data_IF_332074756735
#
_entry.id   IF_332074756735
#
_cell.length_a   1.000
_cell.length_b   1.000
_cell.length_c   1.000
_cell.angle_alpha   90.00
_cell.angle_beta   90.00
_cell.angle_gamma   90.00
#
_symmetry.space_group_name_H-M   'P 1'
#
loop_
_entity.id
_entity.type
_entity.pdbx_description
1 polymer ?
#
# COMPACT_ATOMS: atom_id res chain seq x y z
N UNK A 1 -51.04 -37.93 24.96
CA UNK A 1 -50.20 -37.35 25.62
C UNK A 1 -48.79 -37.18 24.77
N UNK A 2 -48.80 -38.44 24.08
CA UNK A 2 -47.12 -38.99 23.85
C UNK A 2 -46.67 -37.60 22.30
N UNK A 3 -47.77 -37.34 21.42
CA UNK A 3 -47.80 -36.51 20.34
C UNK A 3 -47.57 -34.96 20.54
N UNK A 4 -48.13 -34.32 21.94
CA UNK A 4 -48.03 -32.93 22.06
C UNK A 4 -46.52 -33.09 22.61
N UNK A 5 -46.05 -33.83 23.42
CA UNK A 5 -44.65 -33.70 23.97
C UNK A 5 -43.37 -33.96 22.86
N UNK A 6 -43.71 -34.46 21.64
CA UNK A 6 -43.24 -34.91 20.50
C UNK A 6 -42.97 -33.41 19.48
N UNK A 7 -43.96 -32.94 19.69
CA UNK A 7 -44.26 -31.33 19.14
C UNK A 7 -43.85 -30.27 20.00
N UNK A 8 -43.88 -30.63 20.86
CA UNK A 8 -43.29 -29.60 22.05
C UNK A 8 -41.43 -29.54 21.71
N UNK A 9 -40.98 -30.38 22.28
CA UNK A 9 -39.40 -31.18 21.64
C UNK A 9 -38.86 -30.83 20.44
N UNK A 10 -40.42 -30.59 19.53
CA UNK A 10 -39.18 -30.24 17.88
C UNK A 10 -39.02 -28.71 17.90
N UNK A 11 -40.16 -28.38 18.12
CA UNK A 11 -40.57 -26.50 18.14
C UNK A 11 -39.16 -26.15 19.09
N UNK A 12 -39.10 -26.51 20.17
CA UNK A 12 -37.45 -25.86 21.27
C UNK A 12 -36.09 -26.34 20.17
N UNK A 13 -36.13 -27.54 19.66
CA UNK A 13 -35.20 -28.15 19.01
C UNK A 13 -34.96 -27.00 17.79
N UNK A 14 -35.88 -26.52 17.13
CA UNK A 14 -35.96 -25.33 15.66
C UNK A 14 -35.52 -23.98 16.28
N UNK A 15 -36.22 -23.62 17.46
CA UNK A 15 -35.54 -22.52 18.00
C UNK A 15 -34.39 -22.04 18.04
N UNK A 16 -33.72 -23.29 18.88
CA UNK A 16 -32.52 -23.70 19.40
C UNK A 16 -31.83 -23.17 18.42
N UNK A 17 -31.75 -24.08 17.19
CA UNK A 17 -30.88 -23.82 15.86
C UNK A 17 -30.74 -22.57 15.43
N UNK A 18 -32.46 -22.33 15.27
CA UNK A 18 -32.68 -20.86 14.77
C UNK A 18 -31.92 -19.35 15.30
N UNK A 19 -31.72 -20.03 16.64
CA UNK A 19 -30.95 -18.59 17.43
C UNK A 19 -29.69 -18.82 17.30
N UNK A 20 -28.84 -20.43 17.25
CA UNK A 20 -27.54 -20.21 16.91
C UNK A 20 -27.32 -19.59 15.38
N UNK A 21 -27.88 -20.34 14.15
CA UNK A 21 -27.81 -19.86 12.87
C UNK A 21 -27.47 -17.79 13.00
N UNK A 22 -28.57 -17.22 13.89
CA UNK A 22 -28.48 -15.81 14.23
C UNK A 22 -27.29 -15.48 14.73
N UNK A 23 -26.82 -16.31 15.78
CA UNK A 23 -25.69 -15.31 16.49
C UNK A 23 -24.41 -15.69 15.49
N UNK A 24 -24.27 -16.98 15.12
CA UNK A 24 -23.31 -17.14 14.38
C UNK A 24 -23.01 -16.35 13.16
N UNK A 25 -24.56 -15.69 12.37
CA UNK A 25 -24.25 -14.80 11.60
C UNK A 25 -24.09 -13.99 11.43
N UNK A 26 -24.65 -13.19 13.21
CA UNK A 26 -24.14 -11.64 13.40
C UNK A 26 -22.72 -12.04 14.16
N UNK A 27 -22.30 -13.08 14.54
CA UNK A 27 -20.88 -13.18 15.45
C UNK A 27 -19.86 -13.01 13.93
N UNK A 28 -19.87 -13.62 12.93
CA UNK A 28 -19.16 -13.27 11.79
C UNK A 28 -19.24 -12.04 10.90
N UNK A 29 -20.57 -11.57 11.25
CA UNK A 29 -20.89 -10.10 10.41
C UNK A 29 -20.21 -9.76 11.53
N UNK A 30 -20.21 -9.24 12.66
CA UNK A 30 -19.47 -8.08 13.90
C UNK A 30 -18.24 -8.27 13.86
N UNK A 31 -17.30 -9.66 13.47
CA UNK A 31 -16.12 -9.93 13.50
C UNK A 31 -15.23 -9.28 12.52
N UNK A 32 -15.95 -9.69 11.26
CA UNK A 32 -15.72 -8.79 10.12
C UNK A 32 -16.06 -7.74 9.94
N UNK A 33 -16.78 -6.61 10.55
CA UNK A 33 -17.34 -5.28 10.64
C UNK A 33 -15.99 -4.62 11.71
N UNK A 34 -15.70 -5.14 12.51
CA UNK A 34 -15.17 -5.43 13.75
C UNK A 34 -13.42 -5.31 13.02
N UNK A 35 -12.93 -5.94 12.27
CA UNK A 35 -11.58 -6.16 11.47
C UNK A 35 -11.40 -5.35 10.27
N UNK A 36 -12.67 -4.28 9.73
CA UNK A 36 -12.60 -2.98 9.16
C UNK A 36 -12.81 -1.56 9.98
N UNK A 37 -13.08 -1.91 11.33
CA UNK A 37 -13.75 -0.61 11.57
C UNK A 37 -11.58 -0.42 12.87
N UNK A 38 -11.14 -1.72 13.21
CA UNK A 38 -10.32 -2.10 14.12
C UNK A 38 -9.31 -1.53 13.45
N UNK A 39 -8.83 -1.22 12.22
CA UNK A 39 -7.45 -0.67 11.28
C UNK A 39 -7.80 0.59 11.02
N UNK A 40 -9.04 1.46 11.79
CA UNK A 40 -8.77 2.74 12.06
C UNK A 40 -8.13 3.28 12.44
N UNK A 41 -6.67 3.36 13.18
CA UNK A 41 -5.88 4.19 14.00
C UNK A 41 -5.84 5.22 13.40
N UNK A 42 -6.45 6.33 14.41
CA UNK A 42 -6.30 7.80 14.17
C UNK A 42 -5.06 8.06 14.05
N UNK A 43 -4.36 8.01 12.59
CA UNK A 43 -2.89 8.64 12.40
C UNK A 43 -2.62 10.06 12.76
N UNK A 44 -2.01 10.73 13.93
CA UNK A 44 -1.61 11.91 13.69
C UNK A 44 -1.83 13.22 12.68
N UNK A 45 -2.51 14.17 12.91
CA UNK A 45 -2.65 14.82 11.85
C UNK A 45 -1.61 15.88 11.35
N UNK A 46 -0.79 15.30 9.66
CA UNK A 46 -0.31 15.62 8.88
C UNK A 46 0.90 15.07 8.36
N UNK A 47 1.11 13.60 8.67
CA UNK A 47 2.29 13.08 8.55
C UNK A 47 1.78 12.14 7.01
N UNK A 48 0.47 11.86 7.02
CA UNK A 48 -0.34 10.61 5.62
C UNK A 48 -1.81 11.24 5.74
N UNK A 49 -2.08 11.61 4.63
CA UNK A 49 -3.54 12.37 4.10
C UNK A 49 -4.03 11.55 3.90
N UNK A 50 -5.44 11.30 4.28
CA UNK A 50 -6.18 10.22 3.80
C UNK A 50 -7.39 10.90 2.45
N UNK A 51 -7.27 9.75 1.14
CA UNK A 51 -7.72 10.69 0.45
C UNK A 51 -9.27 10.17 0.01
N UNK A 52 -10.16 10.80 -0.93
CA UNK A 52 -11.24 10.13 -1.21
C UNK A 52 -11.16 9.54 -2.85
N UNK A 53 -12.05 7.90 -2.41
CA UNK A 53 -12.26 7.50 -3.89
C UNK A 53 -11.83 8.48 -4.89
N UNK A 54 -13.07 10.00 -4.65
CA UNK A 54 -13.51 10.57 -5.91
C UNK A 54 -12.41 11.27 -6.01
N UNK A 55 -11.31 12.01 -5.18
CA UNK A 55 -9.91 12.37 -5.58
C UNK A 55 -8.88 11.61 -6.56
N UNK A 56 -8.71 10.06 -6.03
CA UNK A 56 -7.60 9.30 -6.46
C UNK A 56 -8.12 8.75 -8.16
N UNK A 57 -9.59 8.72 -8.11
CA UNK A 57 -10.57 9.27 -9.35
C UNK A 57 -10.03 9.87 -10.22
N UNK A 58 -10.34 10.97 -9.86
CA UNK A 58 -9.84 12.09 -11.06
C UNK A 58 -8.43 12.39 -11.42
N UNK A 59 -7.36 12.04 -10.17
CA UNK A 59 -5.86 12.09 -10.19
C UNK A 59 -5.55 11.47 -11.58
N UNK A 60 -6.56 9.82 -11.53
CA UNK A 60 -5.84 9.12 -12.29
C UNK A 60 -6.80 9.19 -13.67
N UNK A 61 -7.94 10.05 -13.89
CA UNK A 61 -8.81 9.80 -15.19
C UNK A 61 -9.18 8.70 -14.88
N UNK A 62 -9.57 8.24 -13.62
CA UNK A 62 -10.71 6.73 -13.61
C UNK A 62 -9.29 5.61 -14.01
N UNK A 63 -8.17 5.67 -13.87
CA UNK A 63 -7.59 4.51 -13.49
C UNK A 63 -7.49 4.16 -15.41
N UNK A 64 -6.51 5.58 -16.06
CA UNK A 64 -6.67 5.70 -17.63
C UNK A 64 -4.97 4.15 -17.70
N UNK A 65 -5.20 3.28 -18.76
CA UNK A 65 -4.69 2.42 -19.02
C UNK A 65 -3.02 3.66 -19.66
N UNK A 66 -3.49 4.45 -20.34
CA UNK A 66 -2.17 5.47 -20.45
C UNK A 66 -1.29 6.14 -19.26
N UNK A 67 -2.14 5.84 -18.32
CA UNK A 67 -1.43 6.45 -17.24
C UNK A 67 -0.85 5.55 -15.96
N UNK A 68 -1.08 4.05 -17.12
CA UNK A 68 -0.06 3.10 -16.25
C UNK A 68 1.21 3.15 -16.23
N UNK A 69 2.05 2.82 -15.01
CA UNK A 69 3.38 2.72 -15.34
C UNK A 69 4.01 2.00 -14.82
N UNK A 70 3.41 0.70 -14.01
CA UNK A 70 3.74 -0.32 -13.72
C UNK A 70 2.43 -1.43 -13.11
N UNK A 71 2.47 -2.56 -13.59
CA UNK A 71 1.77 -3.75 -13.35
C UNK A 71 2.73 -4.88 -12.77
N UNK A 72 2.18 -5.25 -11.45
CA UNK A 72 2.81 -6.30 -10.73
C UNK A 72 2.10 -6.93 -10.00
N UNK A 73 2.51 -7.62 -8.97
CA UNK A 73 2.08 -9.15 -7.89
C UNK A 73 1.21 -8.04 -6.64
N UNK A 74 2.03 -6.74 -6.81
CA UNK A 74 1.83 -6.28 -5.38
C UNK A 74 0.59 -4.90 -6.24
N UNK A 75 0.23 -4.78 -7.04
CA UNK A 75 -1.29 -4.06 -7.76
C UNK A 75 -0.59 -3.37 -8.94
N UNK A 76 -1.32 -2.03 -9.18
CA UNK A 76 -0.74 -1.26 -10.10
C UNK A 76 -0.57 -0.06 -10.27
N UNK A 77 0.51 0.47 -10.44
CA UNK A 77 0.95 2.03 -10.50
C UNK A 77 0.61 3.09 -11.54
N UNK A 78 -0.57 3.98 -10.94
CA UNK A 78 -0.94 4.98 -12.37
C UNK A 78 -0.27 6.54 -11.47
N UNK A 79 0.46 6.70 -12.71
CA UNK A 79 1.08 8.22 -12.89
C UNK A 79 -0.12 9.32 -12.78
N UNK A 80 -0.30 10.35 -11.34
CA UNK A 80 -1.75 11.08 -11.16
C UNK A 80 -0.93 12.64 -11.30
N UNK A 81 -2.38 13.06 -10.73
CA UNK A 81 -2.02 14.75 -10.55
C UNK A 81 -3.45 15.12 -9.55
N UNK A 82 -2.62 15.64 -8.36
CA UNK A 82 -3.92 16.39 -7.17
C UNK A 82 -4.54 17.54 -8.31
N UNK A 83 -3.83 18.34 -9.13
CA UNK A 83 -4.31 19.30 -9.22
C UNK A 83 -4.47 19.48 -10.58
N UNK A 84 -5.50 20.23 -11.35
CA UNK A 84 -5.59 20.38 -12.80
C UNK A 84 -4.94 20.77 -13.19
N UNK A 85 -3.66 21.57 -12.97
CA UNK A 85 -2.62 22.10 -13.96
C UNK A 85 -1.58 20.97 -13.91
N UNK A 86 -1.77 20.04 -13.20
CA UNK A 86 -1.05 18.95 -13.68
C UNK A 86 1.14 19.39 -13.34
N UNK A 87 0.62 19.79 -11.94
CA UNK A 87 2.13 20.50 -11.91
C UNK A 87 3.17 19.74 -11.00
N UNK A 88 2.17 18.84 -10.03
CA UNK A 88 2.71 18.17 -9.17
C UNK A 88 2.62 16.23 -9.41
N UNK A 89 3.79 15.60 -9.89
CA UNK A 89 3.44 13.74 -10.55
C UNK A 89 3.47 13.08 -9.12
N UNK A 90 2.37 12.63 -8.91
CA UNK A 90 2.00 11.20 -8.08
C UNK A 90 2.30 9.93 -8.91
N UNK A 91 2.43 8.88 -7.77
CA UNK A 91 2.56 7.61 -7.88
C UNK A 91 1.75 7.18 -6.97
N UNK A 92 0.72 6.21 -7.57
CA UNK A 92 -0.80 6.03 -7.58
C UNK A 92 -0.61 4.32 -7.07
N UNK A 93 -0.51 3.58 -6.46
CA UNK A 93 -0.36 2.08 -6.38
C UNK A 93 -1.99 1.63 -5.80
N UNK A 94 -2.74 0.95 -6.59
CA UNK A 94 -3.98 0.62 -6.90
C UNK A 94 -3.66 -1.01 -6.57
N UNK A 95 -4.04 -1.76 -5.15
CA UNK A 95 -4.10 -2.60 -5.30
C UNK A 95 -5.09 -3.97 -5.80
N UNK A 96 -4.70 -4.92 -6.36
CA UNK A 96 -5.91 -6.13 -6.96
C UNK A 96 -7.15 -6.44 -6.47
N UNK A 97 -7.85 -5.84 -6.47
CA UNK A 97 -8.88 -6.43 -5.46
C UNK A 97 -9.15 -8.40 -5.48
N UNK A 98 -9.01 -8.94 -4.09
CA UNK A 98 -9.16 -10.23 -3.58
C UNK A 98 -7.93 -10.79 -3.02
N UNK A 99 -7.16 -10.41 -3.19
CA UNK A 99 -6.16 -10.38 -2.42
C UNK A 99 -6.23 -10.60 -0.91
N UNK A 100 -6.31 -11.70 -0.17
CA UNK A 100 -6.36 -11.35 1.38
C UNK A 100 -4.33 -11.20 2.04
N UNK A 101 -3.60 -11.36 1.18
CA UNK A 101 -2.16 -11.05 1.49
C UNK A 101 -1.89 -9.26 1.32
N UNK A 102 -2.96 -8.83 0.27
CA UNK A 102 -2.71 -7.68 -0.17
C UNK A 102 -3.11 -6.50 0.78
N UNK A 103 -4.21 -6.64 1.21
CA UNK A 103 -4.63 -6.01 2.52
C UNK A 103 -3.75 -5.80 3.40
N UNK A 104 -3.01 -7.18 4.06
CA UNK A 104 -2.25 -7.03 5.22
C UNK A 104 -0.87 -6.20 4.74
N UNK A 105 -0.65 -6.02 3.56
CA UNK A 105 0.81 -5.27 3.10
C UNK A 105 0.20 -3.88 2.79
N UNK A 106 -0.64 -3.91 2.67
CA UNK A 106 -1.46 -1.86 2.43
C UNK A 106 -0.93 -1.83 3.77
N UNK A 107 -1.51 -2.14 5.28
CA UNK A 107 -1.58 -1.73 6.42
C UNK A 107 -0.18 -1.51 6.81
N UNK A 108 0.31 -2.54 6.63
CA UNK A 108 1.94 -2.76 7.08
C UNK A 108 2.42 -1.69 6.38
N UNK A 109 2.42 -1.25 5.22
CA UNK A 109 3.01 -0.26 4.89
C UNK A 109 2.77 1.06 4.93
N UNK A 110 1.32 1.59 5.49
CA UNK A 110 0.96 2.28 5.75
C UNK A 110 1.48 2.43 7.63
N UNK A 111 1.28 1.83 8.06
CA UNK A 111 2.11 2.05 9.41
C UNK A 111 3.33 2.11 9.14
N UNK A 112 4.47 1.78 8.93
CA UNK A 112 5.47 1.62 8.60
C UNK A 112 6.46 2.98 8.18
N UNK A 113 5.68 3.50 6.60
CA UNK A 113 5.91 4.67 6.06
C UNK A 113 5.37 5.43 6.59
N UNK A 114 4.38 6.01 7.35
CA UNK A 114 3.88 7.09 8.01
C UNK A 114 4.39 7.76 8.70
N UNK A 115 5.54 6.88 9.57
CA UNK A 115 6.61 7.05 10.74
C UNK A 115 7.96 7.57 10.13
N UNK A 116 8.26 6.56 9.22
CA UNK A 116 9.70 6.93 8.64
C UNK A 116 9.94 8.51 7.61
N UNK A 117 11.09 9.00 7.46
CA UNK A 117 11.40 10.21 6.64
C UNK A 117 12.77 10.19 6.86
N UNK A 118 13.43 9.97 5.56
CA UNK A 118 14.91 9.53 5.11
C UNK A 118 14.97 10.06 3.41
N UNK A 119 16.01 10.76 3.10
CA UNK A 119 16.26 11.09 1.71
C UNK A 119 16.08 9.90 0.61
N UNK A 120 16.34 8.77 1.00
CA UNK A 120 16.58 7.83 0.41
C UNK A 120 15.95 7.04 0.27
N UNK A 121 14.23 7.21 0.76
CA UNK A 121 13.23 6.45 1.46
C UNK A 121 11.97 6.94 0.43
N UNK A 122 11.32 6.23 -0.77
CA UNK A 122 10.52 6.75 -1.10
C UNK A 122 9.17 7.43 0.00
N UNK A 123 8.83 8.88 -0.29
CA UNK A 123 8.18 9.33 0.71
C UNK A 123 6.28 8.78 0.62
N UNK A 124 5.98 7.94 1.35
CA UNK A 124 4.34 7.97 1.74
C UNK A 124 3.71 9.38 1.50
N UNK A 125 2.70 9.75 0.86
CA UNK A 125 2.32 10.98 0.89
C UNK A 125 0.50 10.84 1.77
N UNK A 126 0.24 9.63 1.18
CA UNK A 126 -1.24 9.15 1.86
C UNK A 126 -1.65 8.08 1.15
N UNK A 127 -2.97 7.87 1.74
CA UNK A 127 -3.49 6.60 0.99
C UNK A 127 -5.21 6.90 1.25
N UNK A 128 -5.76 5.74 0.47
CA UNK A 128 -7.31 6.06 0.17
C UNK A 128 -7.60 3.94 0.75
N UNK A 129 -8.91 4.63 1.44
CA UNK A 129 -9.53 3.39 1.91
C UNK A 129 -11.16 3.30 1.33
N UNK A 130 -11.77 3.32 0.19
CA UNK A 130 -12.98 3.69 0.59
C UNK A 130 -13.74 2.83 -0.75
N UNK A 131 -14.92 2.70 -0.76
CA UNK A 131 -15.66 2.19 -1.91
C UNK A 131 -14.95 0.44 -2.25
N UNK A 132 -14.43 0.05 -1.56
CA UNK A 132 -13.36 -1.18 -1.38
C UNK A 132 -12.01 -0.87 -2.68
N UNK A 133 -11.53 0.26 -3.30
CA UNK A 133 -10.66 0.79 -3.18
C UNK A 133 -9.76 0.84 -1.88
N UNK A 134 -8.69 0.23 -2.33
CA UNK A 134 -7.39 0.49 -1.25
C UNK A 134 -6.10 1.11 -2.20
N UNK A 135 -5.89 2.04 -1.87
CA UNK A 135 -4.59 2.91 -3.15
C UNK A 135 -3.80 3.48 -1.79
N UNK A 136 -2.23 3.95 -2.47
CA UNK A 136 -1.23 3.90 -2.03
C UNK A 136 -0.70 5.33 -2.82
N UNK A 137 -0.75 6.30 -2.20
CA UNK A 137 -0.07 7.48 -2.95
C UNK A 137 1.30 7.90 -2.64
N UNK A 138 2.14 8.02 -3.44
CA UNK A 138 3.89 8.66 -3.16
C UNK A 138 4.26 9.38 -4.10
N UNK A 139 5.39 9.82 -3.69
CA UNK A 139 6.16 11.10 -4.61
C UNK A 139 6.51 10.12 -6.06
N UNK A 140 6.61 10.71 -7.03
CA UNK A 140 6.33 10.09 -8.32
C UNK A 140 8.23 10.40 -8.70
N UNK A 141 8.67 8.92 -8.90
CA UNK A 141 10.56 8.78 -9.23
C UNK A 141 10.19 8.70 -10.76
N UNK A 142 10.80 9.96 -11.50
CA UNK A 142 10.94 10.31 -13.09
C UNK A 142 11.67 9.15 -13.57
N UNK A 143 12.31 8.15 -13.13
CA UNK A 143 13.43 7.57 -14.11
C UNK A 143 13.19 6.13 -13.37
N UNK A 144 11.98 5.33 -13.13
CA UNK A 144 11.45 4.19 -12.94
C UNK A 144 12.60 3.54 -12.24
N UNK A 145 12.74 2.76 -12.34
CA UNK A 145 13.64 1.36 -11.71
C UNK A 145 14.76 1.15 -12.07
N UNK A 146 15.85 0.61 -11.50
CA UNK A 146 17.27 0.78 -11.29
C UNK A 146 17.00 -1.04 -12.19
N UNK A 147 16.19 -1.51 -12.06
CA UNK A 147 16.47 -2.53 -13.02
C UNK A 147 16.53 -2.59 -14.31
N UNK A 148 16.03 -0.96 -14.61
CA UNK A 148 15.89 -0.99 -16.65
C UNK A 148 17.29 -0.65 -16.82
N UNK A 149 18.34 0.47 -16.30
CA UNK A 149 19.50 0.49 -16.83
C UNK A 149 20.71 -0.12 -16.58
N UNK A 150 20.37 -1.37 -15.57
CA UNK A 150 21.06 -2.43 -15.01
C UNK A 150 21.40 -3.60 -16.14
N UNK A 151 19.83 -3.87 -16.98
CA UNK A 151 19.04 -5.28 -17.39
C UNK A 151 18.92 -5.05 -19.42
N UNK A 152 18.18 -3.56 -19.31
CA UNK A 152 18.00 -3.77 -20.52
C UNK A 152 19.04 -2.27 -21.67
N UNK A 153 19.17 -3.48 -22.68
CA UNK A 153 20.05 -3.49 -23.91
C UNK A 153 19.90 -2.08 -24.47
N UNK A 154 18.63 -1.44 -24.07
CA UNK A 154 18.31 -0.06 -25.07
C UNK A 154 18.54 1.14 -24.30
N UNK A 155 19.06 1.01 -22.90
CA UNK A 155 19.15 2.25 -22.32
C UNK A 155 20.90 2.32 -22.19
N UNK A 156 21.70 3.75 -22.30
CA UNK A 156 22.75 3.89 -22.01
C UNK A 156 23.23 3.39 -20.24
N UNK A 157 24.24 2.32 -20.06
CA UNK A 157 25.15 1.78 -18.87
C UNK A 157 25.22 3.12 -17.80
N UNK A 158 24.38 2.68 -16.66
CA UNK A 158 25.06 3.73 -15.58
C UNK A 158 26.37 4.01 -15.52
N UNK A 159 27.12 5.22 -15.61
CA UNK A 159 28.34 5.40 -15.28
C UNK A 159 29.10 4.88 -13.58
N UNK A 160 30.02 4.80 -13.30
CA UNK A 160 30.58 3.78 -12.31
C UNK A 160 30.39 4.71 -10.60
N UNK A 161 30.34 6.31 -11.23
CA UNK A 161 30.35 6.90 -10.36
C UNK A 161 28.81 6.85 -9.73
N UNK A 162 27.75 6.78 -10.87
CA UNK A 162 26.53 6.61 -10.48
C UNK A 162 26.04 5.50 -9.54
N UNK A 163 26.74 4.14 -9.62
CA UNK A 163 26.50 3.38 -9.72
C UNK A 163 26.98 2.86 -8.02
N UNK A 164 28.16 3.93 -7.63
CA UNK A 164 28.92 3.68 -6.29
C UNK A 164 27.31 4.80 -5.53
N UNK A 165 27.19 5.75 -6.06
CA UNK A 165 26.31 6.76 -5.22
C UNK A 165 25.13 5.75 -4.70
N UNK A 166 24.44 5.00 -5.75
CA UNK A 166 23.15 3.82 -5.62
C UNK A 166 23.80 3.19 -4.31
N UNK A 167 24.77 2.60 -4.37
CA UNK A 167 25.26 1.53 -3.45
C UNK A 167 25.13 2.29 -2.21
N UNK A 168 25.59 3.66 -2.41
CA UNK A 168 25.83 4.65 -0.71
C UNK A 168 24.34 4.75 -0.41
N UNK A 169 23.58 5.43 -1.27
CA UNK A 169 21.97 5.74 -0.81
C UNK A 169 21.41 4.48 -0.17
N UNK A 170 21.40 2.94 -0.63
CA UNK A 170 21.10 2.20 -0.20
C UNK A 170 21.59 1.52 1.42
N UNK A 171 23.22 1.32 1.00
CA UNK A 171 23.45 1.48 2.38
C UNK A 171 23.23 2.03 3.52
N UNK A 172 22.74 3.92 3.75
CA UNK A 172 22.54 4.64 4.18
C UNK A 172 20.72 4.52 4.81
N UNK A 173 20.12 3.72 3.96
CA UNK A 173 18.50 4.04 3.90
C UNK A 173 18.48 2.49 4.78
N UNK A 174 18.90 1.86 4.48
CA UNK A 174 19.42 0.30 5.16
C UNK A 174 19.78 0.45 6.75
N UNK A 175 20.76 1.33 7.24
CA UNK A 175 21.49 1.92 8.26
C UNK A 175 20.34 2.43 9.08
N UNK A 176 19.41 2.99 8.19
CA UNK A 176 18.66 4.52 9.11
C UNK A 176 17.47 3.02 9.23
N UNK A 177 16.91 2.17 8.42
CA UNK A 177 15.57 1.48 9.07
C UNK A 177 16.27 0.44 10.08
N UNK A 178 17.75 0.03 10.27
CA UNK A 178 17.79 -1.39 11.07
C UNK A 178 18.64 -0.43 12.31
N UNK A 179 18.86 0.64 12.52
CA UNK A 179 19.55 1.74 13.84
C UNK A 179 18.48 2.44 14.20
N UNK A 180 17.20 2.15 14.08
CA UNK A 180 16.04 3.06 14.65
C UNK A 180 16.02 3.33 16.04
N UNK A 181 15.62 4.29 17.10
CA UNK A 181 15.87 4.26 18.50
C UNK A 181 14.93 3.52 19.18
N UNK A 182 14.07 3.15 18.51
CA UNK A 182 12.74 2.53 18.81
C UNK A 182 12.38 0.68 19.01
N UNK A 183 13.04 0.21 17.58
CA UNK A 183 12.49 -0.78 16.85
C UNK A 183 13.53 -0.61 15.52
N UNK A 184 14.07 -2.06 15.47
CA UNK A 184 14.72 -2.55 13.94
C UNK A 184 13.58 -2.86 13.05
N UNK A 185 13.48 -2.39 11.89
CA UNK A 185 12.60 -2.53 11.20
C UNK A 185 13.04 -3.06 9.54
N UNK A 186 13.08 -4.30 8.94
CA UNK A 186 13.55 -5.33 8.02
C UNK A 186 12.57 -5.11 6.89
N UNK A 187 13.35 -4.09 5.72
CA UNK A 187 12.52 -3.95 4.74
C UNK A 187 12.14 -5.62 4.07
N UNK A 188 12.97 -6.59 3.85
CA UNK A 188 12.49 -8.09 3.60
C UNK A 188 12.60 -8.28 1.87
N UNK A 189 12.18 -7.07 0.62
CA UNK A 189 12.61 -6.67 -0.50
C UNK A 189 13.25 -6.15 -1.14
N UNK A 190 14.80 -6.36 -0.94
CA UNK A 190 15.63 -5.40 -1.34
C UNK A 190 16.34 -5.78 -2.45
N UNK A 191 15.58 -5.29 -3.82
CA UNK A 191 16.03 -5.51 -5.23
C UNK A 191 16.05 -4.80 -5.62
N UNK A 192 16.86 -4.73 -7.28
CA UNK A 192 16.74 -3.88 -8.40
C UNK A 192 15.11 -3.20 -8.45
N UNK A 193 14.47 -3.82 -8.72
CA UNK A 193 13.01 -3.21 -9.11
C UNK A 193 12.25 -2.86 -7.85
N UNK A 194 13.17 -2.48 -6.78
CA UNK A 194 12.53 -1.77 -5.24
C UNK A 194 13.31 -0.13 -5.47
N UNK A 195 14.33 -0.27 -6.48
CA UNK A 195 15.24 0.93 -6.29
C UNK A 195 15.10 1.95 -7.06
N UNK A 196 14.30 2.81 -6.83
CA UNK A 196 13.53 3.88 -7.80
C UNK A 196 14.62 4.76 -7.77
N UNK A 197 14.27 5.80 -8.75
CA UNK A 197 15.65 6.80 -9.87
C UNK A 197 14.95 7.84 -10.03
N UNK A 198 15.31 9.17 -9.18
CA UNK A 198 14.55 10.64 -9.34
C UNK A 198 15.19 11.57 -10.67
N UNK A 199 14.69 12.39 -10.93
CA UNK A 199 15.15 13.24 -11.78
C UNK A 199 16.06 13.93 -11.38
N UNK A 200 15.93 14.51 -9.95
CA UNK A 200 16.88 15.27 -9.30
C UNK A 200 18.45 15.16 -9.21
N UNK A 201 19.04 15.67 -10.30
CA UNK A 201 20.62 15.84 -9.78
C UNK A 201 21.05 16.62 -9.13
N UNK A 202 20.17 17.04 -7.69
CA UNK A 202 20.94 17.05 -6.52
C UNK A 202 21.47 15.64 -5.69
N UNK A 203 22.70 15.93 -5.63
CA UNK A 203 24.03 14.93 -4.71
C UNK A 203 22.99 13.95 -3.64
N UNK A 204 21.47 13.91 -3.34
CA UNK A 204 21.52 13.47 -2.12
C UNK A 204 19.97 12.91 -2.33
N UNK A 205 19.12 12.88 -3.18
CA UNK A 205 17.85 12.37 -3.72
C UNK A 205 17.42 11.43 -4.98
N UNK A 206 18.96 11.15 -5.40
CA UNK A 206 18.84 10.51 -6.96
C UNK A 206 18.25 8.92 -6.59
N UNK A 207 18.22 8.38 -5.41
CA UNK A 207 17.82 6.93 -5.41
C UNK A 207 16.62 6.64 -3.77
N UNK A 208 15.84 6.18 -4.32
CA UNK A 208 14.87 5.91 -3.16
C UNK A 208 14.80 4.46 -2.95
N UNK A 209 14.53 3.91 -2.13
CA UNK A 209 14.03 2.46 -2.08
C UNK A 209 12.63 2.41 -1.62
N UNK A 210 11.50 1.58 -2.48
CA UNK A 210 10.15 1.84 -2.09
C UNK A 210 10.02 0.42 -1.21
N UNK A 211 8.86 0.13 -0.13
CA UNK A 211 8.75 -1.40 0.06
C UNK A 211 7.70 -1.49 -0.57
#
# INVERSE_FOLDING_TARGET
>A
MNAEILALTGAALGTIVLLFLIWFTVFFYCKRKRSSEEHMIPMPEGICRHFTAKEIRNATTNFDRDLLIGDGEFGRVFKGYLDSEKTTPLAIKALKPNSSQGSDQFWAEIETLSKLRHPHLVSLIGYCNDQRLMVLVYEYMAHGTLRDPLYQTHNPPLPWEQRLEICIAVARILHYLHAGDSHTIIHRDIKTSNILLDEKLYFQKNTSIRF
#
